data_IF_455526542635
#
_entry.id   IF_455526542635
#
_cell.length_a   1.000
_cell.length_b   1.000
_cell.length_c   1.000
_cell.angle_alpha   90.00
_cell.angle_beta   90.00
_cell.angle_gamma   90.00
#
_symmetry.space_group_name_H-M   'P 1'
#
loop_
_entity.id
_entity.type
_entity.pdbx_description
1 polymer ?
#
# COMPACT_ATOMS: atom_id res chain seq x y z
N UNK A 1 -24.05 -36.73 37.52
CA UNK A 1 -23.62 -36.25 36.21
C UNK A 1 -24.31 -35.28 35.27
N UNK A 2 -23.61 -34.16 34.73
CA UNK A 2 -24.57 -33.11 34.00
C UNK A 2 -23.77 -33.20 32.96
N UNK A 3 -25.36 -34.06 31.81
CA UNK A 3 -24.56 -33.93 30.25
C UNK A 3 -24.30 -32.43 29.72
N UNK A 4 -23.44 -31.72 29.67
CA UNK A 4 -23.53 -30.77 28.57
C UNK A 4 -24.32 -30.97 27.10
N UNK A 5 -25.27 -30.70 26.41
CA UNK A 5 -26.03 -30.49 25.41
C UNK A 5 -24.63 -30.73 24.52
N UNK A 6 -24.55 -31.40 23.82
CA UNK A 6 -23.26 -31.66 22.56
C UNK A 6 -24.21 -30.42 21.57
N UNK A 7 -25.31 -29.93 21.64
CA UNK A 7 -25.63 -28.73 20.99
C UNK A 7 -24.76 -27.63 21.54
N UNK A 8 -24.70 -27.46 22.89
CA UNK A 8 -23.55 -26.13 22.87
C UNK A 8 -22.15 -26.00 22.47
N UNK A 9 -21.79 -27.12 22.42
CA UNK A 9 -20.59 -27.44 22.48
C UNK A 9 -20.05 -26.83 20.51
N UNK A 10 -21.38 -27.59 19.75
CA UNK A 10 -21.41 -27.19 18.27
C UNK A 10 -21.62 -26.00 17.98
N UNK A 11 -22.65 -25.22 18.82
CA UNK A 11 -22.86 -23.74 18.86
C UNK A 11 -21.55 -22.80 19.14
N UNK A 12 -20.56 -23.21 20.02
CA UNK A 12 -19.65 -22.60 20.36
C UNK A 12 -18.11 -22.71 19.45
N UNK A 13 -17.90 -23.64 18.70
CA UNK A 13 -17.38 -24.06 17.63
C UNK A 13 -17.68 -23.51 16.43
N UNK A 14 -18.63 -23.47 15.81
CA UNK A 14 -19.42 -22.18 14.83
C UNK A 14 -18.99 -20.87 15.28
N UNK A 15 -19.27 -20.33 16.46
CA UNK A 15 -19.39 -19.10 17.29
C UNK A 15 -17.41 -18.75 16.73
N UNK A 16 -17.01 -19.57 17.11
CA UNK A 16 -15.17 -19.52 17.36
C UNK A 16 -14.61 -19.76 15.76
N UNK A 17 -15.43 -20.40 15.16
CA UNK A 17 -15.28 -20.39 13.65
C UNK A 17 -15.73 -19.27 12.76
N UNK A 18 -16.49 -18.32 13.21
CA UNK A 18 -17.19 -17.11 13.32
C UNK A 18 -16.80 -15.51 13.52
N UNK A 19 -15.70 -15.74 14.12
CA UNK A 19 -14.70 -14.60 14.37
C UNK A 19 -14.72 -13.91 12.56
N UNK A 20 -15.48 -13.14 12.43
CA UNK A 20 -14.33 -12.74 11.05
C UNK A 20 -13.96 -11.54 11.10
N UNK A 21 -12.51 -11.31 10.54
CA UNK A 21 -11.89 -10.26 10.32
C UNK A 21 -12.02 -9.13 10.21
N UNK A 22 -11.31 -8.53 11.14
CA UNK A 22 -11.80 -7.21 11.34
C UNK A 22 -11.03 -6.14 10.08
N UNK A 23 -10.03 -6.66 9.81
CA UNK A 23 -9.50 -6.32 8.73
C UNK A 23 -8.45 -7.64 7.78
N UNK A 24 -8.15 -7.14 6.46
CA UNK A 24 -7.05 -7.98 5.94
C UNK A 24 -5.92 -6.93 5.93
N UNK A 25 -4.83 -7.75 4.97
CA UNK A 25 -3.34 -6.52 4.84
C UNK A 25 -3.00 -7.64 3.90
N UNK A 26 -2.79 -7.13 2.26
CA UNK A 26 -1.86 -7.64 1.51
C UNK A 26 -0.39 -7.01 1.77
N UNK A 27 0.97 -8.30 2.07
CA UNK A 27 1.91 -7.89 2.22
C UNK A 27 3.01 -7.83 0.81
N UNK A 28 3.35 -6.86 0.08
CA UNK A 28 3.81 -6.81 -1.00
C UNK A 28 5.59 -6.71 -1.03
N UNK A 29 6.19 -7.59 -1.56
CA UNK A 29 7.54 -7.96 -1.37
C UNK A 29 8.42 -7.24 -2.12
N UNK A 30 7.75 -6.42 -3.48
CA UNK A 30 8.24 -5.60 -4.16
C UNK A 30 7.25 -4.41 -4.17
N UNK A 31 7.25 -3.30 -3.84
CA UNK A 31 6.68 -1.85 -4.05
C UNK A 31 7.80 -1.11 -3.85
N UNK A 32 7.12 0.04 -4.66
CA UNK A 32 8.23 1.03 -4.74
C UNK A 32 7.01 2.31 -4.65
N UNK A 33 7.76 3.71 -4.62
CA UNK A 33 7.59 5.12 -4.80
C UNK A 33 8.16 5.32 -5.71
N UNK A 34 7.58 5.29 -6.90
CA UNK A 34 8.87 6.11 -8.10
C UNK A 34 8.27 7.53 -7.87
N UNK A 35 9.11 8.43 -8.74
CA UNK A 35 8.73 9.96 -8.82
C UNK A 35 9.73 10.16 -10.22
N UNK A 36 9.54 10.78 -11.11
CA UNK A 36 9.95 11.81 -12.20
C UNK A 36 9.69 13.14 -12.18
N UNK A 37 10.96 14.29 -11.79
CA UNK A 37 11.22 15.32 -11.56
C UNK A 37 10.19 16.57 -12.84
N UNK A 38 10.44 15.82 -14.04
CA UNK A 38 10.91 16.69 -15.27
C UNK A 38 8.77 16.80 -15.51
N UNK A 39 8.13 15.63 -14.96
CA UNK A 39 6.48 15.70 -15.16
C UNK A 39 6.01 15.77 -13.76
N UNK A 40 6.47 15.80 -12.72
CA UNK A 40 6.22 16.11 -11.39
C UNK A 40 5.34 14.65 -11.23
N UNK A 41 5.58 13.54 -11.74
CA UNK A 41 4.70 12.37 -11.65
C UNK A 41 5.05 11.81 -10.49
N UNK A 42 4.14 10.81 -9.26
CA UNK A 42 4.21 10.17 -8.22
C UNK A 42 3.65 8.85 -8.41
N UNK A 43 3.93 8.18 -8.60
CA UNK A 43 2.65 6.89 -8.39
C UNK A 43 3.45 5.60 -7.42
N UNK A 44 2.94 5.32 -6.88
CA UNK A 44 2.84 4.15 -5.60
C UNK A 44 2.46 2.60 -6.36
N UNK A 45 3.58 1.82 -6.42
CA UNK A 45 3.19 0.60 -7.27
C UNK A 45 3.86 -0.85 -6.39
N UNK A 46 3.35 -1.67 -6.83
CA UNK A 46 3.89 -3.29 -6.23
C UNK A 46 3.59 -4.07 -6.93
N UNK A 47 4.39 -5.02 -7.80
CA UNK A 47 4.45 -6.36 -8.73
C UNK A 47 3.35 -6.09 -10.02
N UNK A 48 4.05 -4.79 -10.34
CA UNK A 48 3.91 -4.46 -11.98
C UNK A 48 2.48 -3.59 -12.06
N UNK A 49 2.09 -3.47 -10.77
CA UNK A 49 0.41 -2.05 -10.80
C UNK A 49 0.73 -1.13 -10.16
N UNK A 50 0.18 -0.33 -10.54
CA UNK A 50 -0.37 1.06 -9.85
C UNK A 50 -0.80 0.95 -8.78
N UNK A 51 -0.93 0.99 -7.52
CA UNK A 51 -1.42 1.13 -6.71
C UNK A 51 -2.63 2.86 -5.74
N UNK A 52 -1.36 3.67 -6.04
CA UNK A 52 -1.77 4.78 -6.10
C UNK A 52 -1.20 5.87 -7.36
N UNK A 53 -1.65 7.00 -7.73
CA UNK A 53 -0.99 8.32 -8.58
C UNK A 53 -0.55 9.19 -7.63
N UNK A 54 0.22 9.33 -6.26
CA UNK A 54 0.20 10.33 -6.19
C UNK A 54 -0.59 11.16 -5.23
N UNK A 55 -2.12 11.37 -5.29
CA UNK A 55 -3.00 12.48 -4.88
C UNK A 55 -2.44 12.72 -3.40
N UNK A 56 -2.32 14.12 -3.06
CA UNK A 56 -2.24 14.46 -1.68
C UNK A 56 -0.54 14.62 -1.46
N UNK A 57 0.49 13.71 -2.75
CA UNK A 57 1.79 14.33 -2.10
C UNK A 57 2.28 15.47 -2.76
N UNK A 58 3.11 15.94 -1.46
CA UNK A 58 3.63 17.71 -2.04
C UNK A 58 5.72 17.00 -2.04
N UNK A 59 6.11 17.74 -2.84
CA UNK A 59 7.24 17.51 -3.17
C UNK A 59 7.86 18.84 -3.68
N UNK A 60 9.04 19.05 -3.12
CA UNK A 60 9.66 20.04 -3.12
C UNK A 60 11.33 19.84 -3.54
N UNK A 61 11.96 20.34 -4.61
CA UNK A 61 13.21 19.98 -5.33
C UNK A 61 13.88 21.34 -4.12
N UNK A 62 14.99 20.72 -3.42
CA UNK A 62 15.33 21.34 -2.90
C UNK A 62 16.99 22.35 -3.65
N UNK A 63 17.75 21.19 -3.82
CA UNK A 63 18.93 21.34 -4.72
C UNK A 63 18.88 20.08 -5.91
N UNK A 64 19.66 19.88 -7.12
CA UNK A 64 19.35 19.06 -8.19
C UNK A 64 19.36 17.80 -7.89
N UNK A 65 19.74 17.29 -6.57
CA UNK A 65 19.95 15.98 -6.26
C UNK A 65 19.42 16.18 -4.99
N UNK A 66 18.36 16.85 -4.44
CA UNK A 66 18.06 16.80 -2.56
C UNK A 66 16.47 17.18 -3.19
N UNK A 67 15.47 16.40 -2.96
CA UNK A 67 13.95 16.57 -2.46
C UNK A 67 13.15 16.28 -1.46
N UNK A 68 12.79 17.25 -0.70
CA UNK A 68 11.93 17.26 0.13
C UNK A 68 10.46 16.39 -0.47
N UNK A 69 9.92 15.13 0.58
CA UNK A 69 8.92 14.45 0.06
C UNK A 69 7.63 14.70 1.01
N UNK A 70 6.35 14.92 1.26
CA UNK A 70 5.69 14.41 2.37
C UNK A 70 4.09 14.51 1.56
N UNK A 71 3.55 13.75 2.27
CA UNK A 71 1.45 13.29 2.24
C UNK A 71 1.10 14.64 2.84
N UNK A 72 0.16 15.43 2.54
CA UNK A 72 -0.62 16.51 3.12
C UNK A 72 -0.73 16.43 4.38
N UNK A 73 -1.09 14.93 4.57
CA UNK A 73 -1.92 14.78 5.76
C UNK A 73 -0.78 14.64 7.01
N UNK A 74 0.60 14.72 6.42
CA UNK A 74 1.66 14.25 7.58
C UNK A 74 1.75 15.76 8.40
N UNK A 75 1.92 15.34 9.44
CA UNK A 75 2.66 16.33 10.73
C UNK A 75 4.17 15.94 10.91
N UNK A 76 4.47 17.41 11.49
CA UNK A 76 5.65 16.85 12.43
C UNK A 76 7.13 16.28 11.46
N UNK A 77 7.00 15.84 10.62
CA UNK A 77 7.91 15.24 9.63
C UNK A 77 7.75 15.11 7.99
N UNK A 78 9.20 15.15 7.30
CA UNK A 78 8.87 15.07 5.93
C UNK A 78 10.19 13.90 5.36
N UNK A 79 10.25 13.32 4.22
CA UNK A 79 10.95 12.40 4.35
C UNK A 79 12.24 13.39 3.30
N UNK A 80 13.28 13.05 3.60
CA UNK A 80 14.57 13.89 2.71
C UNK A 80 15.21 13.16 1.99
N UNK A 81 15.21 13.22 0.45
CA UNK A 81 15.41 12.45 -0.19
C UNK A 81 16.92 12.59 -1.00
N UNK A 82 18.32 12.31 -1.34
CA UNK A 82 19.55 12.55 -1.38
C UNK A 82 19.67 11.59 -2.60
N UNK A 83 19.17 11.99 -3.53
CA UNK A 83 20.01 11.31 -5.07
C UNK A 83 20.86 10.70 -5.14
N UNK A 84 21.85 12.03 -4.76
CA UNK A 84 23.36 11.66 -5.05
C UNK A 84 24.16 10.35 -4.47
N UNK A 85 23.74 10.31 -3.22
CA UNK A 85 24.36 9.58 -2.16
C UNK A 85 23.05 8.32 -1.88
N UNK A 86 22.12 8.16 -2.69
CA UNK A 86 21.19 7.46 -2.46
C UNK A 86 20.55 6.91 -1.64
N UNK A 87 20.35 7.97 -0.91
CA UNK A 87 20.02 7.47 0.73
C UNK A 87 18.58 8.69 0.88
N UNK A 88 17.29 7.78 1.36
CA UNK A 88 16.51 8.26 2.45
C UNK A 88 16.60 8.80 3.48
N UNK A 89 16.16 9.96 4.16
CA UNK A 89 16.36 10.33 5.74
C UNK A 89 14.05 10.37 5.86
N UNK A 90 14.02 10.16 7.17
CA UNK A 90 12.89 10.65 7.96
C UNK A 90 13.30 12.01 8.69
N UNK A 91 12.94 13.20 8.22
CA UNK A 91 13.80 14.39 8.72
C UNK A 91 12.25 15.02 10.01
N UNK A 92 12.97 15.43 11.18
CA UNK A 92 12.05 15.89 12.07
C UNK A 92 12.02 17.04 12.55
N UNK A 93 11.05 18.23 13.32
CA UNK A 93 11.98 19.46 13.78
C UNK A 93 12.56 20.32 12.38
N UNK A 94 11.90 20.06 11.38
CA UNK A 94 12.62 20.78 10.22
C UNK A 94 11.66 21.86 9.39
N UNK A 95 12.04 22.52 8.62
CA UNK A 95 11.09 23.51 8.17
C UNK A 95 10.90 22.95 6.78
N UNK A 96 10.06 22.45 6.03
CA UNK A 96 9.63 21.42 4.45
C UNK A 96 10.04 22.46 3.36
N UNK A 97 10.90 21.81 2.47
CA UNK A 97 12.20 23.00 1.77
C UNK A 97 13.14 23.63 2.05
N UNK A 98 13.78 23.47 3.21
CA UNK A 98 14.98 23.86 3.68
C UNK A 98 16.03 22.75 4.04
N UNK A 99 16.99 23.15 4.53
CA UNK A 99 17.94 22.21 4.99
C UNK A 99 17.95 21.64 6.27
N UNK A 100 17.27 22.09 7.31
CA UNK A 100 17.31 22.27 8.22
C UNK A 100 16.41 21.10 9.06
N UNK A 101 16.96 20.48 10.22
CA UNK A 101 16.09 19.34 10.61
C UNK A 101 16.57 18.61 11.39
N UNK A 102 15.96 17.31 12.06
CA UNK A 102 17.09 15.98 12.66
C UNK A 102 16.71 15.01 11.42
N UNK A 103 17.56 14.30 11.16
CA UNK A 103 17.59 13.20 10.00
C UNK A 103 17.91 11.63 10.68
N UNK A 104 16.75 11.73 10.40
CA UNK A 104 17.10 9.67 10.46
C UNK A 104 17.12 8.94 9.30
N UNK A 105 18.11 8.18 9.27
CA UNK A 105 18.55 7.50 7.63
C UNK A 105 17.18 5.82 7.96
N UNK A 106 16.37 6.10 6.95
CA UNK A 106 15.09 5.38 6.81
C UNK A 106 15.97 3.90 6.25
N UNK A 107 15.21 2.26 6.47
CA UNK A 107 15.74 1.15 5.88
C UNK A 107 14.93 1.37 4.71
N UNK A 108 15.31 2.11 3.68
CA UNK A 108 14.52 2.15 2.12
C UNK A 108 16.04 1.28 1.20
N UNK A 109 15.64 1.09 0.09
CA UNK A 109 16.65 1.56 -1.26
C UNK A 109 15.73 2.21 -1.92
N UNK A 110 17.14 3.22 -2.12
CA UNK A 110 16.47 4.09 -3.66
C UNK A 110 17.30 4.08 -4.66
N UNK A 111 17.14 3.79 -5.60
CA UNK A 111 17.27 3.77 -6.87
C UNK A 111 17.04 5.16 -7.96
N UNK A 112 18.06 5.51 -8.43
CA UNK A 112 18.37 6.79 -9.19
C UNK A 112 19.15 6.48 -10.55
N UNK A 113 17.93 7.07 -11.55
CA UNK A 113 18.10 7.06 -13.10
C UNK A 113 18.60 8.36 -13.96
N UNK A 114 19.83 8.86 -14.01
CA UNK A 114 20.38 10.08 -14.69
C UNK A 114 20.42 10.66 -13.49
N UNK A 115 21.00 12.02 -13.64
CA UNK A 115 21.15 12.80 -13.05
C UNK A 115 23.33 12.91 -12.19
N UNK A 116 22.86 13.72 -11.61
CA UNK A 116 24.39 14.25 -10.87
C UNK A 116 24.30 14.94 -9.67
N UNK A 117 25.41 15.38 -8.87
CA UNK A 117 25.25 16.72 -7.96
C UNK A 117 24.46 18.32 -8.49
N UNK A 118 24.81 18.52 -10.27
CA UNK A 118 24.33 19.60 -10.38
C UNK A 118 23.09 19.57 -11.37
N UNK A 119 22.66 18.55 -11.81
CA UNK A 119 21.69 17.85 -12.85
C UNK A 119 20.86 17.06 -12.07
N UNK A 120 19.28 17.32 -12.05
CA UNK A 120 18.05 16.42 -11.54
C UNK A 120 18.20 14.87 -12.36
N UNK A 121 18.14 14.19 -11.43
CA UNK A 121 17.70 12.82 -11.75
C UNK A 121 16.08 12.74 -12.78
N UNK A 122 16.53 11.78 -14.05
CA UNK A 122 14.91 11.39 -14.49
C UNK A 122 14.34 10.59 -14.35
N UNK A 123 14.01 10.27 -13.15
CA UNK A 123 13.65 9.02 -12.14
C UNK A 123 14.37 8.77 -11.15
N UNK A 124 13.66 8.59 -10.19
CA UNK A 124 14.45 7.79 -9.08
C UNK A 124 13.09 6.90 -8.36
N UNK A 125 13.66 6.09 -7.62
CA UNK A 125 12.33 5.10 -7.00
C UNK A 125 12.88 4.59 -5.37
N UNK A 126 11.97 4.95 -4.67
CA UNK A 126 11.99 4.76 -3.21
C UNK A 126 11.63 3.01 -3.22
N UNK A 127 12.35 2.10 -2.82
CA UNK A 127 11.89 0.64 -2.74
C UNK A 127 11.43 0.26 -1.43
N UNK A 128 10.58 -0.18 -1.17
CA UNK A 128 10.44 -0.28 0.62
C UNK A 128 9.92 -2.11 0.59
N UNK A 129 10.67 -2.63 1.42
CA UNK A 129 10.52 -4.10 2.22
C UNK A 129 9.30 -4.48 3.27
N UNK A 130 9.26 -3.70 3.34
CA UNK A 130 7.56 -3.22 4.42
C UNK A 130 6.37 -2.92 4.00
N UNK A 131 6.20 -2.91 2.92
CA UNK A 131 5.00 -1.89 1.98
C UNK A 131 3.88 -3.25 2.43
N UNK A 132 2.47 -2.72 2.15
CA UNK A 132 1.56 -3.43 2.55
C UNK A 132 0.04 -2.34 2.33
N UNK A 133 -0.51 -2.97 1.52
CA UNK A 133 -2.18 -2.61 1.36
C UNK A 133 -3.04 -3.28 2.84
N UNK A 134 -3.83 -2.16 3.25
CA UNK A 134 -4.55 -2.85 4.43
C UNK A 134 -6.14 -2.27 3.97
N UNK A 135 -6.78 -3.63 4.16
CA UNK A 135 -8.47 -2.82 4.17
C UNK A 135 -8.80 -3.53 5.78
N UNK A 136 -9.59 -2.13 6.19
CA UNK A 136 -10.78 -2.24 7.26
C UNK A 136 -11.86 -2.75 7.38
N UNK A 137 -12.60 -3.48 7.67
CA UNK A 137 -13.90 -4.60 6.86
C UNK A 137 -14.86 -3.09 7.65
N UNK A 138 -15.07 -2.88 8.74
CA UNK A 138 -15.95 -2.35 9.59
C UNK A 138 -16.07 -0.68 8.50
N UNK A 139 -14.92 0.11 8.55
CA UNK A 139 -14.71 1.53 7.90
C UNK A 139 -14.77 1.31 6.71
N UNK A 140 -14.80 0.40 6.01
CA UNK A 140 -14.65 -0.12 4.58
C UNK A 140 -12.99 0.52 4.04
N UNK A 141 -12.33 1.37 4.74
CA UNK A 141 -11.19 2.18 4.27
C UNK A 141 -10.32 1.22 4.01
N UNK A 142 -9.06 1.63 2.92
CA UNK A 142 -8.22 0.74 2.17
C UNK A 142 -6.64 2.25 2.69
N UNK A 143 -5.64 1.64 3.06
CA UNK A 143 -4.60 2.67 3.31
C UNK A 143 -3.51 1.51 2.77
N UNK A 144 -2.46 2.19 1.96
CA UNK A 144 -1.29 1.90 1.60
C UNK A 144 -0.27 2.29 2.64
N UNK A 145 0.20 1.61 2.97
CA UNK A 145 1.60 2.05 4.23
C UNK A 145 2.95 1.69 3.70
N UNK A 146 3.99 2.12 4.44
CA UNK A 146 5.25 1.43 4.70
C UNK A 146 5.79 2.24 5.61
N UNK A 147 7.01 1.49 6.24
CA UNK A 147 8.14 2.28 7.08
C UNK A 147 7.28 2.93 8.37
N UNK A 148 6.12 2.30 8.65
CA UNK A 148 5.31 2.74 9.51
C UNK A 148 4.70 3.94 9.22
N UNK A 149 4.41 4.23 8.39
CA UNK A 149 3.65 5.51 7.66
C UNK A 149 2.87 5.55 6.62
N UNK A 150 1.34 5.96 6.55
CA UNK A 150 0.95 5.74 5.23
C UNK A 150 1.21 6.70 4.23
N UNK A 151 0.99 6.27 3.15
CA UNK A 151 1.82 6.46 1.52
C UNK A 151 0.31 6.98 1.01
N UNK A 152 -1.01 6.20 1.05
CA UNK A 152 -2.14 6.58 0.32
C UNK A 152 -3.45 6.27 0.87
N UNK A 153 -4.57 7.18 1.42
CA UNK A 153 -5.26 6.89 1.84
C UNK A 153 -6.49 5.50 0.54
N UNK A 154 -6.20 5.93 -0.55
CA UNK A 154 -6.42 5.05 -1.50
C UNK A 154 -8.24 5.42 -1.65
N UNK A 155 -8.73 6.86 -1.44
CA UNK A 155 -10.26 6.65 -1.79
C UNK A 155 -10.60 6.65 -2.87
N UNK A 156 -9.57 6.31 -4.02
CA UNK A 156 -10.23 5.86 -5.53
C UNK A 156 -9.83 4.36 -5.34
N UNK A 157 -10.44 3.66 -4.50
CA UNK A 157 -10.17 2.42 -4.70
C UNK A 157 -12.08 1.61 -4.75
N UNK A 158 -12.26 0.72 -5.67
CA UNK A 158 -13.74 0.14 -5.41
C UNK A 158 -13.74 -1.12 -4.61
N UNK A 159 -14.84 -0.90 -3.86
CA UNK A 159 -14.88 -2.54 -2.61
C UNK A 159 -15.67 -3.42 -3.08
N UNK A 160 -15.89 -4.68 -3.34
CA UNK A 160 -16.90 -5.29 -3.56
C UNK A 160 -17.09 -6.65 -2.22
N UNK A 161 -17.87 -6.43 -1.49
CA UNK A 161 -18.06 -8.01 -0.12
C UNK A 161 -18.85 -8.57 -0.77
N UNK A 162 -18.40 -10.11 -1.40
CA UNK A 162 -19.49 -10.94 -1.98
C UNK A 162 -19.67 -12.03 -0.84
N UNK A 163 -18.79 -12.58 0.10
CA UNK A 163 -18.95 -13.62 0.78
C UNK A 163 -18.32 -12.89 2.47
N UNK A 164 -18.75 -13.09 3.36
CA UNK A 164 -17.96 -12.31 4.70
C UNK A 164 -16.29 -12.67 4.89
N UNK A 165 -15.64 -13.83 3.66
CA UNK A 165 -14.61 -13.94 3.33
C UNK A 165 -14.10 -13.71 2.51
N UNK A 166 -15.10 -12.92 1.51
CA UNK A 166 -14.41 -12.85 -0.18
C UNK A 166 -14.47 -11.75 -0.70
N UNK A 167 -13.79 -10.71 -0.97
CA UNK A 167 -13.69 -9.43 -0.97
C UNK A 167 -13.28 -9.03 -2.70
N UNK A 168 -13.43 -8.36 -3.59
CA UNK A 168 -13.24 -7.89 -4.59
C UNK A 168 -12.60 -6.73 -4.38
N UNK A 169 -11.59 -6.12 -4.77
CA UNK A 169 -10.91 -5.01 -4.74
C UNK A 169 -10.41 -4.16 -5.75
N UNK A 170 -10.63 -3.54 -6.71
CA UNK A 170 -9.46 -2.39 -7.82
C UNK A 170 -9.33 -1.38 -7.93
N UNK A 171 -8.54 -0.81 -8.09
CA UNK A 171 -8.13 1.17 -8.13
C UNK A 171 -9.49 1.35 -9.41
N UNK A 172 -10.15 2.17 -8.97
CA UNK A 172 -11.01 2.34 -9.60
C UNK A 172 -10.31 2.71 -11.71
N UNK A 173 -9.24 3.31 -12.07
CA UNK A 173 -8.59 3.31 -13.38
C UNK A 173 -8.25 1.95 -13.88
N UNK A 174 -8.40 1.12 -13.08
CA UNK A 174 -8.07 -0.54 -13.32
C UNK A 174 -9.07 -0.45 -14.44
N UNK A 175 -8.88 -1.54 -15.46
CA UNK A 175 -9.66 -1.87 -16.71
C UNK A 175 -9.55 -3.29 -17.12
N UNK A 176 -10.69 -4.32 -16.76
CA UNK A 176 -10.57 -5.38 -17.45
C UNK A 176 -9.89 -6.71 -16.22
N UNK A 177 -9.68 -5.98 -15.39
CA UNK A 177 -9.02 -6.85 -13.81
C UNK A 177 -9.61 -6.04 -12.58
N UNK A 178 -9.63 -7.36 -11.38
CA UNK A 178 -9.32 -6.80 -10.07
C UNK A 178 -8.85 -7.78 -9.46
N UNK A 179 -8.61 -7.56 -8.19
CA UNK A 179 -8.18 -8.59 -7.06
C UNK A 179 -9.08 -9.15 -6.09
N UNK A 180 -9.50 -10.30 -6.25
CA UNK A 180 -9.81 -11.06 -5.62
C UNK A 180 -9.39 -11.63 -3.88
N UNK A 181 -9.48 -11.39 -2.99
CA UNK A 181 -9.20 -11.43 -1.76
C UNK A 181 -10.04 -12.35 -0.96
N UNK A 182 -9.43 -13.78 -0.78
CA UNK A 182 -9.78 -14.70 -0.04
C UNK A 182 -9.47 -14.68 1.27
N UNK A 183 -10.21 -14.04 2.62
CA UNK A 183 -9.59 -14.51 4.24
C UNK A 183 -9.66 -15.54 4.34
N UNK A 184 -10.51 -16.05 4.58
CA UNK A 184 -10.49 -17.89 4.84
C UNK A 184 -9.22 -18.66 4.49
N UNK A 185 -9.19 -18.45 2.94
CA UNK A 185 -7.95 -19.29 2.56
C UNK A 185 -6.63 -18.63 2.41
N UNK A 186 -6.18 -16.80 2.89
CA UNK A 186 -5.36 -15.85 2.81
C UNK A 186 -4.73 -16.05 1.77
N UNK A 187 -5.42 -16.01 0.50
CA UNK A 187 -5.21 -16.09 -0.45
C UNK A 187 -5.45 -15.11 -1.51
N UNK A 188 -4.76 -14.10 -2.59
CA UNK A 188 -4.81 -13.25 -3.15
C UNK A 188 -5.33 -13.94 -5.25
N UNK A 189 -5.71 -13.76 -5.60
CA UNK A 189 -6.25 -13.81 -7.17
C UNK A 189 -6.26 -12.92 -7.68
N UNK A 190 -5.59 -12.74 -8.71
CA UNK A 190 -6.33 -11.78 -10.26
C UNK A 190 -7.73 -11.94 -10.94
N UNK A 191 -8.47 -11.17 -10.71
CA UNK A 191 -9.32 -12.07 -12.23
C UNK A 191 -9.61 -10.99 -13.53
N UNK A 192 -9.61 -11.71 -14.32
CA UNK A 192 -9.39 -10.77 -15.74
C UNK A 192 -10.70 -11.20 -16.19
N UNK A 193 -11.47 -10.17 -17.15
CA UNK A 193 -12.60 -10.16 -17.98
C UNK A 193 -13.68 -11.22 -16.96
N UNK A 194 -13.73 -11.12 -15.59
CA UNK A 194 -14.81 -11.33 -14.98
C UNK A 194 -15.92 -10.33 -14.22
N UNK A 195 -16.49 -10.07 -13.82
CA UNK A 195 -17.65 -8.83 -13.11
C UNK A 195 -17.01 -8.76 -11.85
N UNK A 196 -16.93 -7.83 -11.79
CA UNK A 196 -17.09 -6.59 -10.04
C UNK A 196 -17.88 -6.83 -9.59
N UNK A 197 -17.90 -7.61 -8.21
CA UNK A 197 -18.77 -7.58 -7.46
C UNK A 197 -19.71 -8.94 -7.54
N UNK A 198 -19.77 -9.79 -8.57
CA UNK A 198 -20.03 -11.00 -8.73
C UNK A 198 -19.06 -12.31 -8.79
N UNK A 199 -19.44 -14.31 -8.22
CA UNK A 199 -18.92 -14.84 -7.92
C UNK A 199 -17.99 -14.93 -9.19
N UNK A 200 -19.45 -14.87 -11.18
CA UNK A 200 -18.77 -15.61 -12.15
C UNK A 200 -18.31 -14.77 -12.95
N UNK A 201 -17.42 -15.59 -13.71
CA UNK A 201 -16.46 -15.82 -14.74
C UNK A 201 -14.93 -15.24 -14.56
N UNK A 202 -14.31 -15.40 -15.72
CA UNK A 202 -12.94 -14.89 -15.51
C UNK A 202 -12.31 -15.92 -15.31
N UNK A 203 -10.78 -15.21 -15.98
CA UNK A 203 -9.12 -15.85 -15.87
C UNK A 203 -8.88 -15.43 -14.68
N UNK A 204 -8.32 -16.61 -13.68
CA UNK A 204 -8.06 -16.33 -12.29
C UNK A 204 -6.63 -16.55 -12.31
N UNK A 205 -5.57 -16.18 -11.86
CA UNK A 205 -4.28 -15.98 -11.23
C UNK A 205 -4.17 -15.95 -9.99
N UNK A 206 -3.38 -16.55 -9.73
CA UNK A 206 -2.97 -16.66 -7.67
C UNK A 206 -1.71 -15.44 -7.98
N UNK A 207 -1.99 -14.48 -7.19
CA UNK A 207 -0.56 -13.94 -6.84
C UNK A 207 0.48 -13.94 -6.05
N UNK A 208 1.41 -13.99 -5.58
CA UNK A 208 2.15 -14.63 -4.70
C UNK A 208 2.08 -13.55 -3.62
N UNK A 209 1.71 -12.89 -3.46
CA UNK A 209 1.30 -11.94 -2.19
C UNK A 209 0.49 -12.34 -1.18
N UNK A 210 1.52 -11.95 0.20
CA UNK A 210 0.98 -13.09 1.55
C UNK A 210 -0.53 -11.79 2.08
N UNK A 211 -1.25 -12.83 2.06
CA UNK A 211 -2.22 -12.22 3.03
C UNK A 211 -2.63 -12.46 4.65
N UNK A 212 -2.82 -11.78 5.36
CA UNK A 212 -2.84 -12.05 6.66
C UNK A 212 -4.45 -11.21 7.37
N UNK A 213 -4.95 -11.44 8.23
CA UNK A 213 -5.97 -11.11 8.66
C UNK A 213 -6.02 -10.58 10.13
N UNK A 214 -6.23 -9.69 10.45
CA UNK A 214 -6.69 -9.14 12.18
C UNK A 214 -8.19 -9.43 12.71
#
# INVERSE_FOLDING_TARGET
MKKIPILFVFLILVLAALMLASSFRLNFTDAYLAYVPSSKTLQIAAHGKVLSYGTGWIVQQVQPYLYHMRLSTWQGFFWKINTSQKKVFKTTNGQFGTNVGHDTQMNVTLEVIGGSNNVPPTRFLIRFHDAYLIYVIESQSIQIAAQSTVLSYANDWNKAQIYPYLFHIRLATWQGFYWQVNTSRKELVEIRNGTFGAIAGGTHSTLPISVTTQ
#
